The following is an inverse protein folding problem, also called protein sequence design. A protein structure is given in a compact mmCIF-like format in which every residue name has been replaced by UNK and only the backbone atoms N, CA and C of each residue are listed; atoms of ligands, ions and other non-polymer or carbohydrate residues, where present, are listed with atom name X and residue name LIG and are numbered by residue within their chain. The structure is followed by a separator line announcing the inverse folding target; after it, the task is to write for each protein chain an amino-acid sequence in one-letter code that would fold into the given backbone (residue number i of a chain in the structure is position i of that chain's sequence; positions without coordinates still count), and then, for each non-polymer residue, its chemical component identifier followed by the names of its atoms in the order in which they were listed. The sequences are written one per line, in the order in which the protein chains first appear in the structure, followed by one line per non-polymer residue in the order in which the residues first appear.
data_IF_336665576111
#
_entry.id   IF_336665576111
#
_cell.length_a   1.000
_cell.length_b   1.000
_cell.length_c   1.000
_cell.angle_alpha   90.00
_cell.angle_beta   90.00
_cell.angle_gamma   90.00
#
_symmetry.space_group_name_H-M   'P 1'
#
loop_
_entity.id
_entity.type
_entity.pdbx_description
1 polymer ?
#
# COMPACT_ATOMS: atom_id res chain seq x y z
N UNK A 1 0.56 -37.97 -38.15
CA UNK A 1 0.65 -37.10 -36.83
C UNK A 1 1.78 -36.97 -36.84
N UNK A 2 2.54 -36.15 -36.59
CA UNK A 2 3.89 -35.81 -35.89
C UNK A 2 3.66 -36.68 -34.48
N UNK A 3 4.40 -37.38 -34.01
CA UNK A 3 4.60 -38.21 -32.18
C UNK A 3 5.55 -37.11 -31.21
N UNK A 4 4.18 -36.44 -30.57
CA UNK A 4 4.49 -34.91 -30.04
C UNK A 4 5.37 -35.33 -28.64
N UNK A 5 6.66 -34.66 -28.62
CA UNK A 5 7.90 -34.94 -27.47
C UNK A 5 6.82 -34.95 -26.14
N UNK A 6 7.42 -36.38 -25.36
CA UNK A 6 7.10 -36.19 -23.80
C UNK A 6 6.99 -34.85 -23.02
N UNK A 7 7.90 -33.95 -23.02
CA UNK A 7 7.40 -32.86 -22.70
C UNK A 7 6.35 -31.94 -23.15
N UNK A 8 5.97 -31.83 -24.82
CA UNK A 8 4.51 -31.38 -25.03
C UNK A 8 3.43 -32.11 -24.82
N UNK A 9 3.44 -33.70 -24.82
CA UNK A 9 2.10 -34.44 -23.98
C UNK A 9 1.72 -33.55 -22.56
N UNK A 10 2.85 -33.34 -22.10
CA UNK A 10 2.95 -33.17 -20.13
C UNK A 10 2.44 -31.61 -20.02
N UNK A 11 2.98 -30.62 -20.90
CA UNK A 11 2.63 -29.13 -20.85
C UNK A 11 1.42 -28.94 -21.80
N UNK A 12 0.35 -29.66 -22.52
CA UNK A 12 -0.37 -29.95 -22.66
C UNK A 12 -1.81 -30.43 -22.26
N UNK A 13 -1.57 -30.96 -21.50
CA UNK A 13 -2.40 -31.99 -20.83
C UNK A 13 -2.97 -30.84 -20.09
N UNK A 14 -4.28 -30.58 -19.34
CA UNK A 14 -5.10 -30.18 -18.34
C UNK A 14 -4.71 -30.72 -17.03
N UNK A 15 -4.23 -29.90 -16.14
CA UNK A 15 -3.98 -30.39 -14.99
C UNK A 15 -5.18 -29.25 -13.94
N UNK A 16 -4.11 -29.62 -12.27
CA UNK A 16 -4.59 -29.29 -11.04
C UNK A 16 -3.97 -28.91 -10.17
N UNK A 17 -4.07 -27.51 -9.95
CA UNK A 17 -2.66 -26.90 -8.54
C UNK A 17 -3.65 -26.47 -7.60
N UNK A 18 -2.90 -26.61 -6.57
CA UNK A 18 -3.32 -26.11 -4.47
C UNK A 18 -2.51 -24.91 -4.92
N UNK A 19 -2.91 -24.25 -4.19
CA UNK A 19 -2.18 -22.91 -4.28
C UNK A 19 -2.08 -22.33 -2.76
N UNK A 20 -0.71 -22.06 -2.34
CA UNK A 20 -0.86 -21.57 -0.88
C UNK A 20 -1.38 -22.75 0.04
N UNK A 21 -1.40 -22.63 1.20
CA UNK A 21 -1.81 -23.40 2.65
C UNK A 21 -3.65 -23.17 2.55
N UNK A 22 -3.70 -24.09 3.55
CA UNK A 22 -5.12 -24.09 4.20
C UNK A 22 -5.43 -23.00 4.84
N UNK A 23 -4.39 -22.34 5.58
CA UNK A 23 -4.66 -21.11 6.60
C UNK A 23 -4.78 -20.19 5.75
N UNK A 24 -4.09 -20.06 4.62
CA UNK A 24 -4.81 -18.91 3.59
C UNK A 24 -6.11 -18.54 3.31
N UNK A 25 -7.18 -19.59 3.30
CA UNK A 25 -8.43 -19.14 3.17
C UNK A 25 -9.15 -19.93 1.74
N UNK A 26 -10.25 -19.32 1.31
CA UNK A 26 -10.40 -19.69 0.07
C UNK A 26 -10.18 -18.61 -0.99
N UNK A 27 -10.00 -19.19 -2.25
CA UNK A 27 -9.88 -18.40 -3.31
C UNK A 27 -11.05 -17.60 -3.87
N UNK A 28 -11.22 -16.01 -3.70
CA UNK A 28 -12.02 -15.12 -4.05
C UNK A 28 -11.95 -14.50 -5.50
N UNK A 29 -10.46 -14.73 -5.70
CA UNK A 29 -10.76 -13.97 -7.32
C UNK A 29 -9.42 -14.97 -8.12
N UNK A 30 -9.34 -14.70 -9.41
CA UNK A 30 -8.48 -14.56 -10.04
C UNK A 30 -8.38 -13.79 -11.13
N UNK A 31 -7.47 -12.67 -10.92
CA UNK A 31 -6.94 -11.70 -11.83
C UNK A 31 -6.24 -11.41 -12.53
N UNK A 32 -6.55 -11.01 -13.95
CA UNK A 32 -4.88 -11.38 -14.95
C UNK A 32 -4.79 -9.57 -14.98
N UNK A 33 -3.19 -9.29 -14.55
CA UNK A 33 -2.87 -8.40 -14.99
C UNK A 33 -1.41 -8.16 -15.96
N UNK A 34 -1.80 -8.01 -17.18
CA UNK A 34 -1.11 -7.69 -18.80
C UNK A 34 -0.86 -9.41 -18.72
N UNK A 35 0.53 -10.28 -18.71
CA UNK A 35 0.98 -11.48 -18.39
C UNK A 35 0.96 -12.08 -16.98
N UNK A 36 0.71 -11.57 -15.74
CA UNK A 36 0.66 -11.82 -14.83
C UNK A 36 -0.85 -12.58 -14.53
N UNK A 37 -0.77 -13.72 -13.88
CA UNK A 37 -2.06 -14.52 -13.02
C UNK A 37 -1.91 -13.93 -11.73
N UNK A 38 -2.54 -13.18 -11.36
CA UNK A 38 -2.66 -13.15 -10.01
C UNK A 38 -3.83 -14.02 -8.80
N UNK A 39 -3.42 -14.74 -8.00
CA UNK A 39 -4.80 -15.88 -7.09
C UNK A 39 -4.96 -14.92 -5.91
N UNK A 40 -5.94 -14.06 -5.46
CA UNK A 40 -6.15 -13.26 -4.17
C UNK A 40 -7.05 -14.81 -3.58
N UNK A 41 -6.74 -15.01 -2.75
CA UNK A 41 -7.32 -15.34 -1.27
C UNK A 41 -7.60 -14.59 -0.18
N UNK A 42 -8.46 -15.35 0.76
CA UNK A 42 -9.16 -14.71 2.25
C UNK A 42 -7.71 -14.01 2.53
N UNK A 43 -6.97 -14.85 2.89
CA UNK A 43 -5.43 -14.25 3.87
C UNK A 43 -4.32 -13.85 3.03
N UNK A 44 -4.23 -14.11 1.52
CA UNK A 44 -2.90 -14.03 0.83
C UNK A 44 -3.26 -13.73 -0.11
N UNK A 45 -2.03 -13.57 -1.69
CA UNK A 45 -2.17 -13.06 -2.61
C UNK A 45 -0.91 -13.95 -2.96
N UNK A 46 -1.32 -14.97 -4.25
CA UNK A 46 -0.04 -15.58 -4.88
C UNK A 46 -0.03 -14.75 -6.42
N UNK A 47 0.86 -14.96 -7.17
CA UNK A 47 1.41 -15.28 -8.77
C UNK A 47 1.22 -16.43 -8.84
N UNK A 48 0.44 -16.92 -10.03
CA UNK A 48 0.72 -18.27 -10.32
C UNK A 48 1.38 -18.02 -11.81
N UNK A 49 2.45 -18.91 -12.00
CA UNK A 49 2.83 -18.80 -13.07
C UNK A 49 3.09 -20.29 -13.93
N UNK A 50 3.23 -19.87 -15.04
CA UNK A 50 2.70 -21.52 -15.94
C UNK A 50 4.45 -22.06 -15.97
N UNK A 51 4.50 -23.39 -16.00
CA UNK A 51 6.10 -23.35 -16.54
C UNK A 51 6.39 -23.17 -18.00
N UNK A 52 5.74 -22.53 -19.13
CA UNK A 52 6.27 -22.16 -20.13
C UNK A 52 6.10 -20.81 -20.27
N UNK A 53 5.96 -19.96 -18.98
CA UNK A 53 6.84 -18.61 -19.20
C UNK A 53 8.39 -18.64 -18.31
N UNK A 54 8.14 -20.28 -18.17
CA UNK A 54 9.49 -20.17 -17.30
C UNK A 54 10.64 -20.71 -18.30
N UNK A 55 10.43 -21.91 -18.93
CA UNK A 55 10.82 -22.90 -20.34
C UNK A 55 10.27 -22.51 -21.26
N UNK A 56 9.97 -21.44 -22.37
CA UNK A 56 8.90 -21.37 -23.28
C UNK A 56 9.60 -22.20 -24.79
N UNK A 57 10.81 -22.86 -24.56
CA UNK A 57 11.32 -23.49 -25.17
C UNK A 57 11.36 -25.13 -24.84
N UNK A 58 10.51 -24.96 -23.78
CA UNK A 58 10.38 -26.59 -23.57
C UNK A 58 11.63 -27.55 -23.66
N UNK A 59 12.70 -26.97 -23.15
CA UNK A 59 13.96 -28.09 -22.65
C UNK A 59 13.63 -28.55 -21.31
N UNK A 60 13.43 -28.25 -20.63
CA UNK A 60 12.98 -28.96 -19.07
C UNK A 60 11.83 -29.20 -18.10
N UNK A 61 12.01 -30.67 -18.82
CA UNK A 61 10.89 -31.76 -18.29
C UNK A 61 10.59 -31.82 -17.00
N UNK A 62 11.26 -32.08 -16.31
CA UNK A 62 11.37 -31.56 -14.46
C UNK A 62 10.30 -30.61 -14.48
N UNK A 63 10.76 -29.77 -14.73
CA UNK A 63 9.55 -27.96 -14.05
C UNK A 63 8.42 -28.55 -14.32
N UNK A 64 7.78 -28.67 -12.82
CA UNK A 64 5.86 -28.51 -12.43
C UNK A 64 5.50 -27.44 -13.67
N UNK A 65 3.95 -28.05 -13.93
CA UNK A 65 3.35 -27.28 -14.96
C UNK A 65 2.68 -26.01 -14.40
N UNK A 66 2.83 -25.95 -13.33
CA UNK A 66 2.06 -24.57 -12.11
C UNK A 66 2.92 -24.77 -11.08
N UNK A 67 3.39 -23.33 -11.07
CA UNK A 67 4.37 -22.97 -10.00
C UNK A 67 2.93 -21.38 -9.53
N UNK A 68 3.55 -21.33 -8.36
CA UNK A 68 3.24 -20.21 -7.53
C UNK A 68 3.61 -19.51 -6.63
N UNK A 69 3.70 -18.30 -6.61
CA UNK A 69 4.71 -17.32 -5.64
C UNK A 69 3.75 -16.79 -4.87
N UNK A 70 4.32 -17.04 -3.31
CA UNK A 70 3.57 -15.66 -2.65
C UNK A 70 4.07 -14.60 -2.30
N UNK A 71 2.81 -13.52 -2.75
CA UNK A 71 3.58 -11.98 -3.21
C UNK A 71 3.02 -11.30 -1.53
N UNK A 72 2.25 -11.64 -1.23
CA UNK A 72 1.39 -11.00 0.39
C UNK A 72 0.75 -12.20 1.20
N UNK A 73 1.17 -12.02 2.42
CA UNK A 73 0.25 -12.47 3.63
C UNK A 73 -0.43 -11.74 3.44
N UNK A 74 -1.38 -11.13 2.97
CA UNK A 74 -2.34 -10.40 3.22
C UNK A 74 -3.56 -10.95 2.15
N UNK A 75 -4.54 -11.13 2.06
CA UNK A 75 -5.70 -11.42 0.99
C UNK A 75 -6.96 -10.34 1.22
N UNK A 76 -7.97 -10.84 0.66
CA UNK A 76 -9.21 -10.00 0.92
C UNK A 76 -9.90 -9.21 2.29
N UNK A 77 -9.37 -10.06 3.30
CA UNK A 77 -10.26 -9.92 4.40
C UNK A 77 -9.06 -8.80 4.78
N UNK A 78 -7.83 -8.42 4.27
CA UNK A 78 -7.23 -6.70 4.90
C UNK A 78 -7.82 -6.03 4.07
N UNK A 79 -7.89 -4.78 4.67
CA UNK A 79 -8.60 -3.66 4.92
C UNK A 79 -7.67 -3.38 3.59
N UNK A 80 -6.14 -2.83 3.70
CA UNK A 80 -4.87 -2.79 2.80
C UNK A 80 -5.33 -2.74 1.54
N UNK A 81 -5.43 -5.01 1.50
CA UNK A 81 -5.39 -5.12 -0.05
C UNK A 81 -6.90 -4.57 -0.57
N UNK A 82 -8.07 -4.93 0.53
CA UNK A 82 -9.35 -4.26 -0.48
C UNK A 82 -9.35 -3.04 -0.88
N UNK A 83 -8.96 -2.36 -0.08
CA UNK A 83 -9.22 -0.81 0.19
C UNK A 83 -8.19 -0.04 -1.42
N UNK A 84 -6.94 -0.68 -0.82
CA UNK A 84 -5.96 -0.26 -2.15
C UNK A 84 -5.92 -0.89 -3.41
N UNK A 85 -5.37 -2.56 -3.52
CA UNK A 85 -5.61 -3.41 -4.29
C UNK A 85 -6.86 -3.38 -5.44
N UNK A 86 -8.01 -4.04 -4.70
CA UNK A 86 -9.09 -4.69 -4.65
C UNK A 86 -10.17 -3.29 -5.37
N UNK A 87 -10.12 -2.14 -4.76
CA UNK A 87 -10.29 -0.43 -5.22
C UNK A 87 -9.60 -0.35 -6.57
N UNK A 88 -8.40 -0.47 -6.84
CA UNK A 88 -8.07 -0.17 -7.93
C UNK A 88 -8.38 -1.24 -9.11
N UNK A 89 -8.19 -2.89 -8.78
CA UNK A 89 -8.93 -3.59 -9.44
C UNK A 89 -10.25 -3.66 -10.19
N UNK A 90 -11.07 -3.02 -9.31
CA UNK A 90 -12.42 -2.30 -9.38
C UNK A 90 -12.84 -1.46 -10.28
N UNK A 91 -11.73 -0.05 -10.50
CA UNK A 91 -11.75 1.10 -11.10
C UNK A 91 -11.14 0.81 -11.80
N UNK A 92 -9.63 0.79 -12.01
CA UNK A 92 -9.12 0.65 -13.29
C UNK A 92 -9.20 -0.31 -14.09
N UNK A 93 -10.62 -0.48 -14.90
CA UNK A 93 -10.89 -1.30 -15.57
C UNK A 93 -10.45 -0.81 -17.38
N UNK A 94 -9.83 -1.27 -17.80
CA UNK A 94 -9.24 -1.29 -19.00
C UNK A 94 -10.39 -0.46 -20.46
N UNK A 95 -11.37 -1.09 -20.32
CA UNK A 95 -12.53 -0.50 -21.08
C UNK A 95 -13.62 0.78 -20.84
N UNK A 96 -12.80 1.50 -19.79
CA UNK A 96 -13.07 3.03 -19.18
C UNK A 96 -12.43 3.97 -19.64
N UNK A 97 -10.60 3.68 -19.82
CA UNK A 97 -10.17 4.65 -19.96
C UNK A 97 -9.49 4.86 -21.36
N UNK A 98 -8.36 5.96 -21.98
CA UNK A 98 -8.42 5.89 -22.54
C UNK A 98 -7.12 4.84 -22.64
N UNK A 99 -6.89 4.48 -24.56
CA UNK A 99 -5.31 3.42 -25.10
C UNK A 99 -4.07 4.07 -24.17
N UNK A 100 -4.24 5.64 -24.13
CA UNK A 100 -2.87 5.83 -23.70
C UNK A 100 -2.60 5.64 -22.13
N UNK A 101 -3.52 5.30 -21.59
CA UNK A 101 -3.60 4.80 -19.90
C UNK A 101 -2.77 3.54 -19.51
N UNK A 102 -1.75 3.02 -19.41
CA UNK A 102 -1.35 1.66 -18.95
C UNK A 102 -2.17 1.28 -17.56
N UNK A 103 -3.38 0.94 -17.80
CA UNK A 103 -3.86 0.74 -16.73
C UNK A 103 -3.34 -0.64 -16.11
N UNK A 104 -2.64 -1.89 -17.27
CA UNK A 104 -2.04 -2.96 -16.82
C UNK A 104 -0.90 -3.10 -15.70
N UNK A 105 0.11 -1.74 -16.08
CA UNK A 105 1.26 -1.40 -15.23
C UNK A 105 0.62 -0.66 -14.32
N UNK A 106 -0.44 0.32 -14.13
CA UNK A 106 -0.65 0.89 -13.04
C UNK A 106 -1.34 -0.44 -11.95
N UNK A 107 -2.24 -1.30 -12.77
CA UNK A 107 -2.65 -2.28 -11.49
C UNK A 107 -1.15 -3.34 -10.85
N UNK A 108 -0.40 -3.44 -11.80
CA UNK A 108 0.99 -4.18 -10.94
C UNK A 108 1.74 -3.07 -10.22
N UNK A 109 1.60 -2.34 -10.51
CA UNK A 109 2.33 -0.43 -9.86
C UNK A 109 1.16 -0.87 -8.23
N UNK A 110 -0.29 -0.98 -8.43
CA UNK A 110 -0.94 -1.03 -7.09
C UNK A 110 -0.44 -2.33 -6.20
N UNK A 111 -0.02 -3.35 -6.85
CA UNK A 111 0.20 -4.31 -6.07
C UNK A 111 1.46 -4.19 -5.56
N UNK A 112 2.37 -3.43 -5.71
CA UNK A 112 3.58 -2.86 -5.60
C UNK A 112 4.13 -1.83 -4.54
N UNK A 113 2.40 -1.43 -4.60
CA UNK A 113 2.28 -0.23 -3.55
C UNK A 113 1.71 -0.62 -2.13
N UNK A 114 0.76 -1.79 -2.27
CA UNK A 114 0.03 -3.15 -1.43
C UNK A 114 1.58 -3.27 -0.31
N UNK A 115 2.63 -4.02 -0.86
CA UNK A 115 3.92 -4.31 -0.76
C UNK A 115 4.84 -3.64 0.36
N UNK A 116 4.55 -2.75 -0.10
CA UNK A 116 5.53 -1.54 0.25
C UNK A 116 4.47 -1.18 2.16
N UNK A 117 3.49 -0.83 1.28
CA UNK A 117 2.75 -0.74 3.08
C UNK A 117 2.20 -1.77 3.95
N UNK A 118 2.23 -3.39 3.27
CA UNK A 118 2.95 -4.23 4.22
C UNK A 118 4.08 -4.47 4.86
N UNK A 119 5.04 -4.48 4.37
CA UNK A 119 6.33 -3.89 4.56
C UNK A 119 6.34 -2.98 6.00
N UNK A 120 6.13 -1.69 5.34
CA UNK A 120 5.79 -0.58 6.62
C UNK A 120 4.95 -1.06 7.55
N UNK A 121 4.06 -1.46 7.48
CA UNK A 121 3.38 -2.18 8.25
C UNK A 121 4.27 -2.94 9.46
N UNK A 122 4.90 -4.05 9.00
CA UNK A 122 5.82 -5.01 9.92
C UNK A 122 6.91 -4.49 10.59
N UNK A 123 7.30 -3.39 9.82
CA UNK A 123 8.56 -2.56 10.33
C UNK A 123 7.60 -2.06 11.58
N UNK A 124 6.83 -1.49 11.79
CA UNK A 124 6.20 -0.95 12.65
C UNK A 124 5.42 -1.48 14.09
N UNK A 125 4.74 -2.67 13.56
CA UNK A 125 4.35 -3.37 14.51
C UNK A 125 6.06 -4.44 14.89
N UNK A 126 6.79 -4.28 14.35
CA UNK A 126 8.03 -4.96 15.14
C UNK A 126 8.93 -4.04 16.17
N UNK A 127 8.38 -2.88 15.84
CA UNK A 127 8.71 -1.88 16.93
C UNK A 127 8.12 -1.49 18.16
N UNK A 128 6.53 -1.47 17.83
CA UNK A 128 5.68 -1.57 18.85
C UNK A 128 6.09 -2.83 19.55
N UNK A 129 5.91 -3.95 19.17
CA UNK A 129 6.20 -5.30 19.76
C UNK A 129 7.04 -5.35 21.08
N UNK A 130 8.92 -4.52 20.26
CA UNK A 130 9.82 -4.34 20.87
C UNK A 130 9.74 -3.16 22.11
N UNK A 131 8.89 -2.25 22.14
CA UNK A 131 8.79 -1.74 23.10
C UNK A 131 7.76 -1.72 24.29
N UNK A 132 6.94 -2.59 23.66
CA UNK A 132 5.74 -3.11 24.61
C UNK A 132 6.24 -4.50 25.59
N UNK A 133 7.17 -5.62 24.97
CA UNK A 133 8.37 -6.03 25.34
C UNK A 133 9.35 -5.43 26.56
N UNK A 134 10.01 -4.52 26.47
CA UNK A 134 11.17 -4.01 27.34
C UNK A 134 10.26 -2.86 28.88
N UNK A 135 8.96 -2.44 27.41
CA UNK A 135 8.29 -2.29 29.11
C UNK A 135 8.00 -2.99 30.09
N UNK A 136 7.35 -3.78 29.64
CA UNK A 136 6.94 -4.56 30.53
C UNK A 136 7.93 -5.48 31.22
N UNK A 137 9.13 -5.41 30.68
CA UNK A 137 10.36 -6.03 31.45
C UNK A 137 10.71 -4.82 32.26
N UNK A 138 10.37 -3.76 32.06
CA UNK A 138 10.95 -2.53 33.39
C UNK A 138 9.90 -2.63 34.19
N UNK A 139 8.50 -3.08 33.83
CA UNK A 139 7.58 -2.90 35.20
C UNK A 139 7.53 -3.64 36.01
N UNK A 140 8.09 -5.22 35.61
CA UNK A 140 8.31 -6.59 36.46
C UNK A 140 9.41 -6.36 37.63
N UNK A 141 10.01 -5.15 37.38
CA UNK A 141 11.37 -5.37 37.56
C UNK A 141 11.35 -3.95 38.72
N UNK A 142 10.50 -2.98 38.40
CA UNK A 142 10.55 -1.39 38.93
C UNK A 142 10.63 -1.40 40.35
N UNK A 143 10.07 -2.19 41.07
CA UNK A 143 10.16 -2.54 42.64
C UNK A 143 11.38 -2.70 43.55
N UNK A 144 11.95 -3.36 42.38
CA UNK A 144 13.18 -4.19 43.08
C UNK A 144 14.65 -3.17 43.63
N UNK A 145 14.75 -3.11 44.97
CA UNK A 145 15.28 -1.79 45.64
C UNK A 145 16.79 -1.83 45.50
N UNK A 146 17.01 -2.57 44.54
CA UNK A 146 18.67 -2.58 44.50
C UNK A 146 19.35 -1.76 43.43
N UNK A 147 18.99 -2.30 42.05
CA UNK A 147 19.38 -1.49 40.85
C UNK A 147 18.15 -1.17 39.86
N UNK A 148 18.42 0.13 39.66
CA UNK A 148 17.43 0.73 38.58
C UNK A 148 18.38 0.49 36.91
N UNK A 149 17.14 -0.27 36.44
CA UNK A 149 18.00 0.19 34.94
C UNK A 149 16.61 0.96 34.12
N UNK A 150 17.03 1.54 33.20
CA UNK A 150 16.33 2.46 32.44
C UNK A 150 15.88 1.66 31.41
N UNK A 151 14.83 1.35 31.06
CA UNK A 151 14.30 0.34 29.35
C UNK A 151 15.25 0.62 28.09
N UNK A 152 15.46 0.17 27.05
CA UNK A 152 16.29 0.74 26.15
C UNK A 152 15.76 0.15 24.64
N UNK A 153 15.32 0.58 23.58
CA UNK A 153 15.04 -0.07 22.36
C UNK A 153 15.97 -0.40 21.39
N UNK A 154 17.15 0.83 21.78
CA UNK A 154 18.75 0.12 21.81
C UNK A 154 19.05 1.31 20.90
N UNK A 155 18.60 1.09 18.95
CA UNK A 155 18.34 2.02 18.22
C UNK A 155 17.52 2.62 17.48
N UNK A 156 16.79 3.32 18.07
CA UNK A 156 15.08 3.91 17.58
C UNK A 156 15.68 4.69 16.68
N UNK A 157 16.63 5.60 16.24
CA UNK A 157 17.04 6.22 15.31
C UNK A 157 17.06 5.16 14.19
N UNK A 158 17.93 4.11 14.02
CA UNK A 158 17.84 3.57 12.97
C UNK A 158 16.41 2.60 12.69
N UNK A 159 15.80 2.22 13.46
CA UNK A 159 14.51 1.81 13.11
C UNK A 159 13.75 3.02 12.52
N UNK A 160 13.48 4.12 13.04
CA UNK A 160 12.95 4.74 12.55
C UNK A 160 13.30 5.61 11.23
N UNK A 161 14.32 5.14 10.35
CA UNK A 161 15.13 5.35 9.28
C UNK A 161 14.64 4.40 8.90
N UNK A 162 14.61 3.54 8.87
CA UNK A 162 13.77 2.09 7.99
C UNK A 162 12.40 2.60 7.66
N UNK A 163 11.68 3.04 8.60
CA UNK A 163 10.21 2.67 8.68
C UNK A 163 9.86 4.34 7.50
N UNK A 164 10.92 5.74 7.79
CA UNK A 164 10.22 6.67 6.89
C UNK A 164 10.65 6.13 5.58
N UNK A 165 11.98 5.81 5.23
CA UNK A 165 12.04 5.15 4.30
C UNK A 165 11.13 4.24 3.10
N UNK A 166 10.53 3.54 3.77
CA UNK A 166 9.58 2.32 3.58
C UNK A 166 8.19 3.39 3.45
N UNK A 167 7.92 4.69 4.16
CA UNK A 167 6.96 5.51 3.60
C UNK A 167 7.19 6.25 2.76
N UNK A 168 8.38 6.64 2.27
CA UNK A 168 8.98 7.38 1.14
C UNK A 168 8.32 6.67 -0.09
N UNK A 169 8.99 5.18 -0.02
CA UNK A 169 8.83 4.47 -1.33
C UNK A 169 7.37 3.86 -1.88
N UNK A 170 6.73 4.45 -0.75
CA UNK A 170 5.14 4.54 -0.88
C UNK A 170 4.72 5.53 -1.59
N UNK A 171 5.01 6.95 -1.27
CA UNK A 171 4.67 7.93 -1.79
C UNK A 171 5.40 8.09 -3.10
N UNK A 172 6.61 7.05 -3.44
CA UNK A 172 7.34 7.46 -4.99
C UNK A 172 6.33 6.58 -5.51
N UNK A 173 6.01 5.39 -5.04
CA UNK A 173 4.78 4.11 -5.85
C UNK A 173 3.74 5.06 -6.30
N UNK A 174 3.08 5.58 -5.63
CA UNK A 174 1.96 6.35 -5.73
C UNK A 174 1.75 7.15 -6.92
N UNK A 175 3.09 8.04 -6.67
CA UNK A 175 3.66 9.05 -7.63
C UNK A 175 3.92 8.31 -9.52
N UNK A 176 4.61 7.20 -9.16
CA UNK A 176 4.44 6.22 -10.62
C UNK A 176 3.39 6.10 -11.20
N UNK A 177 1.98 5.80 -9.99
CA UNK A 177 0.93 5.35 -10.92
C UNK A 177 0.42 6.31 -11.15
N UNK A 178 0.52 8.09 -10.38
CA UNK A 178 -0.13 9.35 -11.01
C UNK A 178 0.08 9.49 -12.36
N UNK A 179 1.49 9.02 -12.59
CA UNK A 179 1.74 9.50 -13.93
C UNK A 179 1.44 9.11 -15.32
N UNK A 180 0.78 7.42 -15.11
CA UNK A 180 0.12 7.03 -15.83
C UNK A 180 -0.94 7.83 -16.20
N UNK A 181 -1.84 8.56 -15.76
CA UNK A 181 -2.96 8.99 -16.10
C UNK A 181 -2.86 10.49 -16.10
N UNK A 182 -1.77 11.31 -16.02
CA UNK A 182 -1.23 12.65 -16.47
C UNK A 182 0.18 12.33 -17.13
N UNK A 183 0.27 11.65 -18.13
CA UNK A 183 1.61 11.80 -19.07
C UNK A 183 2.23 12.97 -19.46
N UNK A 184 1.74 13.92 -19.74
CA UNK A 184 1.87 15.08 -19.95
C UNK A 184 1.87 16.14 -19.44
N UNK A 185 1.31 15.96 -17.94
CA UNK A 185 1.14 17.10 -16.95
C UNK A 185 2.48 17.73 -16.57
N UNK A 186 4.03 16.96 -17.10
CA UNK A 186 4.97 17.68 -16.35
C UNK A 186 5.25 16.31 -15.28
N UNK A 187 4.47 16.20 -14.72
CA UNK A 187 4.60 15.46 -13.60
C UNK A 187 5.72 13.73 -13.94
N UNK A 188 6.39 13.22 -12.95
CA UNK A 188 7.12 12.55 -13.12
C UNK A 188 7.50 11.48 -11.75
N UNK A 189 7.97 10.39 -11.65
CA UNK A 189 7.76 9.35 -10.39
C UNK A 189 8.94 9.96 -9.39
N UNK A 190 9.73 11.44 -9.83
CA UNK A 190 10.46 12.17 -8.85
C UNK A 190 9.80 13.27 -8.23
N UNK A 191 8.29 13.72 -8.65
CA UNK A 191 7.49 14.94 -8.42
C UNK A 191 7.22 14.45 -6.81
N UNK A 192 6.39 15.42 -6.49
CA UNK A 192 5.73 14.82 -4.74
C UNK A 192 4.56 15.53 -4.96
N UNK A 193 3.90 15.31 -3.92
CA UNK A 193 2.62 15.78 -3.48
C UNK A 193 2.33 17.30 -3.71
N UNK A 194 3.06 17.98 -3.12
CA UNK A 194 2.93 19.59 -3.13
C UNK A 194 3.39 19.81 -4.75
N UNK A 195 3.68 18.74 -5.85
CA UNK A 195 3.62 19.60 -7.27
C UNK A 195 2.00 18.98 -7.62
N UNK A 196 2.32 17.70 -7.49
CA UNK A 196 0.52 16.88 -7.87
C UNK A 196 -0.27 18.24 -7.72
N UNK A 197 -0.50 18.59 -6.50
CA UNK A 197 -1.70 19.70 -5.78
C UNK A 197 -1.24 21.19 -6.38
N UNK A 198 -0.15 21.86 -7.07
CA UNK A 198 -0.59 22.67 -7.79
C UNK A 198 -0.84 22.25 -9.21
N UNK A 199 -0.69 21.36 -10.02
CA UNK A 199 -0.77 21.23 -11.70
C UNK A 199 -2.88 20.80 -11.34
N UNK A 200 -3.09 19.59 -10.09
CA UNK A 200 -4.68 19.65 -10.00
C UNK A 200 -5.59 20.64 -9.79
N UNK A 201 -4.92 22.06 -8.98
CA UNK A 201 -5.33 22.96 -8.77
C UNK A 201 -5.37 23.43 -9.74
N UNK A 202 -4.38 23.90 -10.93
CA UNK A 202 -4.29 24.42 -12.03
C UNK A 202 -5.26 23.73 -13.15
N UNK A 203 -5.65 22.19 -12.95
CA UNK A 203 -6.47 22.01 -13.97
C UNK A 203 -8.09 21.75 -13.89
N UNK A 204 -7.99 21.76 -12.53
CA UNK A 204 -9.40 21.34 -11.91
C UNK A 204 -10.08 22.50 -11.10
N UNK A 205 -8.96 23.40 -10.33
CA UNK A 205 -9.42 24.77 -10.03
C UNK A 205 -9.98 24.21 -8.36
N UNK A 206 -9.41 25.58 -7.40
CA UNK A 206 -9.48 25.30 -5.73
C UNK A 206 -10.26 24.45 -5.34
N UNK A 207 -11.32 24.76 -5.51
CA UNK A 207 -12.35 23.97 -4.86
C UNK A 207 -12.84 22.67 -5.28
N UNK A 208 -12.13 22.31 -6.12
CA UNK A 208 -12.27 21.05 -6.58
C UNK A 208 -12.21 19.81 -5.56
N UNK A 209 -12.99 18.75 -5.18
CA UNK A 209 -12.57 17.67 -4.86
C UNK A 209 -10.95 16.99 -4.20
N UNK A 210 -10.38 17.04 -5.76
CA UNK A 210 -9.35 16.32 -5.84
C UNK A 210 -8.39 17.06 -5.39
N UNK A 211 -8.49 18.47 -5.33
CA UNK A 211 -7.51 19.60 -4.68
C UNK A 211 -7.82 19.45 -3.75
N UNK A 212 -8.99 19.58 -2.59
CA UNK A 212 -9.25 19.86 -1.25
C UNK A 212 -8.80 18.22 -0.56
N UNK A 213 -8.68 17.29 -1.38
CA UNK A 213 -8.22 16.07 -0.89
C UNK A 213 -6.27 16.22 -0.40
N UNK A 214 -5.81 16.41 -1.91
CA UNK A 214 -4.63 17.11 -1.42
C UNK A 214 -4.02 17.91 -0.81
N UNK A 215 -4.60 18.95 -0.69
CA UNK A 215 -4.21 20.16 0.34
C UNK A 215 -4.40 19.85 1.82
N UNK A 216 -5.08 18.56 2.22
CA UNK A 216 -5.50 18.46 3.61
C UNK A 216 -4.49 17.08 3.78
N UNK A 217 -3.86 16.80 3.12
CA UNK A 217 -2.56 15.55 2.80
C UNK A 217 -1.20 16.07 2.90
N UNK A 218 -1.19 17.71 2.35
CA UNK A 218 0.40 18.14 2.30
C UNK A 218 0.96 17.85 3.55
N UNK A 219 0.24 18.17 4.61
CA UNK A 219 0.91 18.29 5.88
C UNK A 219 1.87 17.23 6.17
N UNK A 220 0.96 15.78 6.34
CA UNK A 220 1.59 14.71 6.73
C UNK A 220 2.47 14.36 5.83
N UNK A 221 2.34 14.17 4.29
CA UNK A 221 3.55 13.91 3.25
C UNK A 221 4.35 14.78 3.69
N UNK A 222 4.85 15.98 3.76
CA UNK A 222 5.72 16.80 3.91
C UNK A 222 7.17 16.64 5.21
N UNK A 223 5.72 16.45 6.53
CA UNK A 223 6.45 15.93 7.47
C UNK A 223 6.80 14.83 7.49
N UNK A 224 6.32 13.95 6.98
CA UNK A 224 7.02 12.54 6.06
C UNK A 224 8.54 12.47 5.87
N UNK A 225 8.10 12.71 4.68
CA UNK A 225 9.39 13.25 3.59
C UNK A 225 10.38 14.09 4.60
N UNK A 226 9.90 14.59 5.41
CA UNK A 226 11.19 15.98 6.01
C UNK A 226 11.85 14.83 7.07
N UNK A 227 10.82 13.84 7.92
CA UNK A 227 11.78 12.98 8.68
C UNK A 227 12.50 12.17 7.61
N UNK A 228 12.40 11.69 6.63
CA UNK A 228 12.98 10.86 6.36
C UNK A 228 14.31 11.55 5.78
N UNK A 229 13.96 12.53 5.18
CA UNK A 229 15.67 13.13 4.70
C UNK A 229 16.34 13.72 5.81
N UNK A 230 15.60 13.73 7.05
CA UNK A 230 16.67 14.78 8.07
C UNK A 230 17.17 13.07 8.51
N UNK A 231 16.83 12.30 9.27
CA UNK A 231 16.99 10.72 9.33
C UNK A 231 18.54 9.95 8.26
N UNK A 232 17.92 10.62 6.74
CA UNK A 232 18.95 9.68 5.96
C UNK A 232 20.09 10.25 5.74
N UNK A 233 19.92 11.68 5.91
CA UNK A 233 21.45 12.59 5.67
C UNK A 233 22.06 12.95 7.25
N UNK A 234 21.31 12.36 8.00
CA UNK A 234 21.72 12.48 9.26
C UNK A 234 21.67 14.21 10.00
N UNK A 235 20.75 15.22 9.25
CA UNK A 235 20.91 16.86 9.25
C UNK A 235 20.08 17.23 10.48
N UNK A 236 20.62 18.41 11.09
CA UNK A 236 19.71 18.56 12.32
C UNK A 236 18.39 18.68 12.35
N UNK A 237 17.79 18.58 13.17
CA UNK A 237 16.31 18.67 13.10
C UNK A 237 15.31 18.06 13.06
N UNK A 238 15.81 16.63 13.46
CA UNK A 238 15.17 15.37 13.83
C UNK A 238 15.52 15.26 14.76
N UNK A 239 14.83 14.56 16.13
CA UNK A 239 15.40 13.97 17.25
C UNK A 239 14.52 13.20 17.41
N UNK A 240 15.13 11.95 17.77
CA UNK A 240 14.69 10.66 18.06
C UNK A 240 15.27 9.77 19.35
N UNK A 241 14.17 10.44 20.71
CA UNK A 241 14.44 10.19 22.38
C UNK A 241 14.14 8.25 22.40
N UNK A 242 14.90 7.93 22.78
CA UNK A 242 14.63 6.49 23.22
C UNK A 242 14.13 6.89 24.77
N UNK A 243 13.83 5.48 25.36
CA UNK A 243 13.21 5.49 27.08
C UNK A 243 14.73 6.75 27.78
N UNK A 244 13.89 7.32 28.40
CA UNK A 244 14.21 8.51 29.88
C UNK A 244 13.93 8.70 30.79
N UNK A 245 15.18 9.06 31.72
CA UNK A 245 14.37 8.68 33.38
C UNK A 245 14.14 10.65 33.36
N UNK A 246 13.08 10.54 33.64
CA UNK A 246 12.30 12.43 34.18
C UNK A 246 12.82 12.60 35.74
N UNK A 247 13.26 14.10 35.88
CA UNK A 247 13.52 14.29 37.54
C UNK A 247 12.38 14.31 38.63
N UNK A 248 11.02 13.86 38.31
CA UNK A 248 9.84 13.21 39.17
C UNK A 248 10.44 11.23 39.21
N UNK A 249 11.08 11.03 38.82
CA UNK A 249 11.73 9.31 38.34
C UNK A 249 10.95 8.77 37.88
N UNK A 250 10.02 9.31 37.11
CA UNK A 250 8.92 8.50 35.95
C UNK A 250 9.93 8.44 34.43
N UNK A 251 9.67 7.15 34.03
CA UNK A 251 10.59 6.71 32.92
C UNK A 251 9.71 7.38 31.57
N UNK A 252 9.57 8.00 30.96
CA UNK A 252 9.19 8.64 29.78
C UNK A 252 9.37 7.45 28.29
N UNK A 253 8.26 6.98 27.68
CA UNK A 253 8.59 6.53 26.66
C UNK A 253 9.54 7.37 25.58
N UNK A 254 9.59 6.24 24.81
CA UNK A 254 10.58 7.04 23.20
C UNK A 254 9.08 7.78 22.55
N UNK A 255 10.45 8.68 22.17
CA UNK A 255 9.51 9.93 21.53
C UNK A 255 10.13 10.32 20.37
N UNK A 256 9.39 11.32 19.29
CA UNK A 256 10.31 11.88 18.36
C UNK A 256 9.47 13.25 18.22
N UNK A 257 10.40 14.05 17.47
CA UNK A 257 10.40 15.72 17.33
C UNK A 257 10.55 16.26 16.02
N UNK A 258 10.46 17.09 15.25
CA UNK A 258 11.54 17.47 13.95
C UNK A 258 11.05 19.06 13.91
N UNK A 259 12.39 19.57 14.00
CA UNK A 259 12.22 20.98 13.23
C UNK A 259 13.15 20.93 12.01
N UNK A 260 12.42 21.38 10.95
CA UNK A 260 13.62 21.11 9.97
C UNK A 260 12.68 21.72 8.26
N UNK A 261 13.16 22.03 7.62
CA UNK A 261 12.90 22.91 6.31
C UNK A 261 11.16 23.80 6.34
N UNK A 262 11.32 24.02 7.66
CA UNK A 262 9.75 24.96 8.19
C UNK A 262 8.59 23.72 8.03
N UNK A 263 8.31 22.57 8.58
CA UNK A 263 8.20 21.37 8.87
C UNK A 263 7.90 21.35 10.35
N UNK A 264 7.37 21.27 11.35
CA UNK A 264 7.27 21.12 12.55
C UNK A 264 6.29 20.14 13.11
N UNK A 265 7.21 19.51 13.95
CA UNK A 265 6.69 17.83 14.58
C UNK A 265 6.67 18.29 16.32
N UNK A 266 6.02 18.37 16.83
CA UNK A 266 6.09 18.26 18.43
C UNK A 266 6.18 17.04 18.76
N UNK A 267 7.09 17.47 20.29
CA UNK A 267 7.65 15.76 20.49
C UNK A 267 6.44 15.42 21.29
N UNK A 268 6.80 14.14 20.46
CA UNK A 268 4.96 13.38 20.79
C UNK A 268 6.03 11.95 20.72
N UNK A 269 5.06 11.05 21.47
CA UNK A 269 5.09 9.72 21.39
C UNK A 269 5.45 8.95 20.36
N UNK A 270 6.57 8.09 20.04
CA UNK A 270 6.95 7.23 18.73
C UNK A 270 6.10 6.26 18.09
N UNK A 271 5.48 6.07 19.27
CA UNK A 271 4.41 4.55 19.53
C UNK A 271 3.08 5.10 18.81
N UNK A 272 2.65 6.27 19.04
CA UNK A 272 1.43 6.92 18.49
C UNK A 272 1.59 7.25 17.28
N UNK A 273 2.24 8.10 17.23
CA UNK A 273 2.85 8.52 15.99
C UNK A 273 2.76 7.76 14.62
N UNK A 274 3.64 6.60 15.22
CA UNK A 274 3.71 5.20 14.31
C UNK A 274 2.47 4.70 13.76
N UNK A 275 1.21 4.08 14.59
CA UNK A 275 0.42 4.11 14.71
C UNK A 275 -0.82 4.98 13.83
N UNK A 276 -0.95 5.69 13.46
CA UNK A 276 -1.18 6.80 12.60
C UNK A 276 -0.97 6.75 10.91
N UNK A 277 0.68 5.55 10.82
CA UNK A 277 1.29 6.25 9.08
C UNK A 277 0.14 5.21 8.64
N UNK A 278 0.11 3.69 8.70
CA UNK A 278 -0.94 3.20 8.14
C UNK A 278 -1.99 3.74 7.66
N UNK A 279 -2.69 3.96 8.60
CA UNK A 279 -3.95 4.21 8.02
C UNK A 279 -4.28 5.60 7.24
N UNK A 280 -3.31 6.38 7.64
CA UNK A 280 -3.26 7.62 7.40
C UNK A 280 -2.73 7.52 5.20
N UNK A 281 -1.90 6.40 5.26
CA UNK A 281 -1.27 5.70 3.84
C UNK A 281 -2.36 4.93 3.11
N UNK A 282 -3.02 4.05 3.50
CA UNK A 282 -4.42 3.50 2.82
C UNK A 282 -5.10 4.33 2.77
N UNK A 283 -5.71 5.66 3.43
CA UNK A 283 -6.68 6.49 2.99
C UNK A 283 -6.05 7.08 2.04
N UNK A 284 -4.66 7.40 1.79
CA UNK A 284 -4.25 8.96 1.09
C UNK A 284 -4.00 7.86 -0.28
N UNK A 285 -3.93 6.56 -0.44
CA UNK A 285 -4.06 5.84 -1.36
C UNK A 285 -5.34 5.55 -2.67
N UNK A 286 -6.12 4.98 -1.48
CA UNK A 286 -7.85 4.47 -1.41
C UNK A 286 -8.26 5.77 -2.26
N UNK A 287 -7.85 7.10 -1.55
CA UNK A 287 -9.15 8.65 -2.12
C UNK A 287 -7.99 8.97 -3.45
N UNK A 288 -6.54 8.42 -3.62
CA UNK A 288 -5.96 9.35 -4.58
C UNK A 288 -6.55 8.10 -5.64
N UNK A 289 -6.16 6.73 -5.86
CA UNK A 289 -6.80 5.94 -7.27
C UNK A 289 -8.34 6.15 -7.52
N UNK A 290 -9.64 6.57 -6.28
CA UNK A 290 -10.46 7.27 -7.09
C UNK A 290 -10.96 8.70 -7.81
N UNK A 291 -9.92 8.99 -7.01
CA UNK A 291 -9.80 10.23 -8.33
C UNK A 291 -8.92 10.27 -9.68
N UNK A 292 -7.84 9.64 -9.35
CA UNK A 292 -7.59 9.28 -10.86
C UNK A 292 -8.60 8.18 -11.82
N UNK A 293 -9.40 7.58 -10.94
CA UNK A 293 -10.60 7.07 -12.07
C UNK A 293 -11.56 8.06 -12.46
N UNK A 294 -11.60 8.51 -11.69
CA UNK A 294 -13.29 9.31 -11.50
C UNK A 294 -12.59 10.71 -12.43
N UNK A 295 -11.59 11.34 -12.81
CA UNK A 295 -11.27 11.98 -13.47
C UNK A 295 -10.75 12.25 -15.34
N UNK A 296 -9.87 10.83 -15.26
CA UNK A 296 -9.54 9.98 -16.45
C UNK A 296 -10.49 9.37 -17.25
N UNK A 297 -11.35 8.30 -16.61
CA UNK A 297 -12.54 7.77 -17.54
C UNK A 297 -13.08 8.22 -18.57
N UNK A 298 -13.25 7.63 -19.55
CA UNK A 298 -13.94 8.10 -20.56
C UNK A 298 -15.30 7.97 -20.36
N UNK A 299 -15.72 9.21 -20.49
CA UNK A 299 -17.65 9.45 -20.56
C UNK A 299 -18.49 8.22 -21.28
N UNK A 300 -19.29 7.40 -20.40
CA UNK A 300 -20.03 6.84 -21.19
C UNK A 300 -21.39 6.81 -21.44
N UNK A 301 -22.42 6.82 -22.61
CA UNK A 301 -23.49 6.56 -22.82
C UNK A 301 -24.69 6.88 -21.18
N UNK A 302 -24.34 5.78 -20.29
CA UNK A 302 -24.99 5.59 -19.52
C UNK A 302 -24.51 6.61 -18.24
N UNK A 303 -23.60 7.86 -18.41
CA UNK A 303 -23.40 8.80 -17.57
C UNK A 303 -22.85 8.13 -16.12
N UNK A 304 -21.92 7.76 -15.83
CA UNK A 304 -21.18 6.62 -15.33
C UNK A 304 -20.57 7.65 -14.27
N UNK A 305 -20.40 7.83 -12.96
CA UNK A 305 -19.57 8.51 -12.26
C UNK A 305 -19.54 7.14 -11.15
N UNK A 306 -18.47 7.38 -10.39
CA UNK A 306 -17.67 7.48 -8.80
C UNK A 306 -18.69 7.38 -7.87
N UNK A 307 -18.81 6.21 -7.21
CA UNK A 307 -19.79 6.98 -5.89
C UNK A 307 -19.48 5.99 -4.85
N UNK A 308 -19.63 6.39 -3.63
CA UNK A 308 -19.69 5.20 -2.22
C UNK A 308 -20.87 4.56 -2.63
N UNK A 309 -20.36 2.99 -2.45
CA UNK A 309 -21.20 1.85 -2.30
C UNK A 309 -21.70 2.09 -0.89
N UNK A 310 -23.11 1.56 -0.28
CA UNK A 310 -24.00 1.68 0.71
C UNK A 310 -23.16 0.40 1.37
N UNK A 311 -23.26 0.18 2.72
CA UNK A 311 -22.29 -0.76 3.24
C UNK A 311 -23.35 -2.23 2.92
N UNK A 312 -24.46 -1.84 2.89
CA UNK A 312 -25.31 -3.27 3.02
C UNK A 312 -25.66 -3.79 1.45
N UNK A 313 -24.58 -3.11 0.32
CA UNK A 313 -24.97 -3.15 -0.97
C UNK A 313 -23.34 -3.86 -1.33
N UNK A 314 -22.49 -3.97 -0.55
CA UNK A 314 -20.90 -4.25 -0.31
C UNK A 314 -20.84 -5.64 -0.52
N UNK A 315 -20.09 -6.33 -2.09
CA UNK A 315 -19.90 -7.75 -1.95
C UNK A 315 -18.54 -7.84 -1.20
N UNK A 316 -17.62 -6.85 -1.19
CA UNK A 316 -16.79 -7.07 0.25
C UNK A 316 -16.45 -5.78 0.75
N UNK A 317 -16.43 -5.38 2.18
CA UNK A 317 -17.32 -4.58 3.00
C UNK A 317 -16.18 -3.84 3.38
N UNK A 318 -14.76 -3.68 2.42
CA UNK A 318 -14.05 -2.49 2.39
C UNK A 318 -13.61 -2.05 1.15
N UNK A 319 -13.83 -2.70 0.24
CA UNK A 319 -14.05 -1.43 -1.16
C UNK A 319 -15.41 -1.05 -0.82
N UNK A 320 -14.87 0.28 -1.21
CA UNK A 320 -16.17 1.55 -0.69
C UNK A 320 -16.83 2.07 -2.18
N UNK A 321 -15.79 2.01 -3.33
CA UNK A 321 -16.12 3.02 -4.37
C UNK A 321 -16.14 1.94 -5.47
N UNK A 322 -17.08 2.50 -6.66
CA UNK A 322 -17.47 1.73 -7.75
C UNK A 322 -17.81 2.63 -8.75
N UNK A 323 -18.01 2.47 -9.75
CA UNK A 323 -18.42 2.85 -11.11
C UNK A 323 -20.22 2.85 -10.44
N UNK A 324 -20.72 3.95 -10.52
CA UNK A 324 -22.01 4.02 -10.54
C UNK A 324 -22.81 4.67 -11.65
N UNK A 325 -24.01 3.92 -12.35
CA UNK A 325 -25.25 4.40 -13.39
C UNK A 325 -26.72 4.44 -12.52
N UNK A 326 -26.92 5.49 -12.94
CA UNK A 326 -28.72 5.66 -13.18
C UNK A 326 -29.51 4.64 -13.47
N UNK A 327 -29.41 2.79 -13.67
CA UNK A 327 -30.06 2.08 -13.73
C UNK A 327 -30.37 1.51 -12.80
N UNK A 328 -32.33 1.64 -13.28
CA UNK A 328 -32.94 0.77 -11.88
C UNK A 328 -33.18 1.51 -10.49
N UNK A 329 -33.94 0.89 -9.33
CA UNK A 329 -33.91 1.57 -8.22
C UNK A 329 -33.15 1.57 -7.44
N UNK A 330 -32.53 2.96 -7.05
CA UNK A 330 -31.01 2.90 -6.24
C UNK A 330 -29.83 3.17 -7.08
N UNK A 331 -30.33 2.69 -8.38
CA UNK A 331 -28.83 2.65 -9.42
C UNK A 331 -27.70 1.15 -9.36
N UNK A 332 -27.10 1.27 -10.09
CA UNK A 332 -26.68 0.05 -10.46
C UNK A 332 -24.92 0.40 -9.95
N UNK A 333 -24.29 -0.56 -9.36
CA UNK A 333 -22.92 -0.03 -8.80
C UNK A 333 -22.10 -1.80 -9.64
N UNK A 334 -21.05 -1.21 -10.34
CA UNK A 334 -20.13 -2.06 -10.90
C UNK A 334 -19.20 -2.69 -10.07
N UNK A 335 -19.22 -4.06 -8.82
CA UNK A 335 -18.46 -4.47 -7.97
C UNK A 335 -17.96 -5.57 -8.51
#
# INVERSE_FOLDING_TARGET
MKEKRPIDRKRESGGMADIGTKEDGAIMQMIKIGDRLIILKEKSIYEFIMADDIDPERTNIKLPNNIHKLIIDKGSESEMVSKVFLTANTLFNKGKFDESVDIPKALNLTLDLVQELAILESEINSYLRKEEEVSAEYESKRDKPVSYSIPSIGNPKNRCTTIFQKADHIEQTLMKIITIFYPNDGLTQQSHFPKLCEIIRGKYGEKDSFTEFLESTLEFMTVIRNLRNALDHQLNGVEVYDFELAANSDVLAPSIELDFKGSKLERQSLSEFLKMLIPNYIHICEITIVHLAGRNFIPSLMQQVIREIPEEKRRNKYIRYSFWSAMGVGGYFDQ
#
